data_IF_017003065769
#
_entry.id   IF_017003065769
#
_cell.length_a   1.000
_cell.length_b   1.000
_cell.length_c   1.000
_cell.angle_alpha   90.00
_cell.angle_beta   90.00
_cell.angle_gamma   90.00
#
_symmetry.space_group_name_H-M   'P 1'
#
loop_
_entity.id
_entity.type
_entity.pdbx_description
1 polymer ?
#
# COMPACT_ATOMS: atom_id res chain seq x y z
N UNK A 1 -1.86 28.88 -56.61
CA UNK A 1 -1.31 29.46 -54.65
C UNK A 1 -2.95 28.28 -54.27
N UNK A 2 -3.93 28.16 -54.69
CA UNK A 2 -4.85 27.09 -54.59
C UNK A 2 -4.34 25.91 -53.87
N UNK A 3 -3.46 25.32 -54.46
CA UNK A 3 -2.80 23.84 -54.12
C UNK A 3 -1.88 24.46 -52.87
N UNK A 4 -1.14 24.89 -53.03
CA UNK A 4 -0.21 25.44 -51.65
C UNK A 4 -1.36 25.60 -50.26
N UNK A 5 -1.87 26.22 -50.39
CA UNK A 5 -2.92 26.66 -49.16
C UNK A 5 -3.57 25.20 -48.70
N UNK A 6 -3.56 24.13 -49.45
CA UNK A 6 -4.13 22.92 -49.68
C UNK A 6 -3.01 22.10 -48.81
N UNK A 7 -2.07 22.18 -49.30
CA UNK A 7 -0.93 21.32 -48.34
C UNK A 7 -0.52 21.50 -47.02
N UNK A 8 -0.77 23.13 -46.70
CA UNK A 8 -0.24 23.87 -45.81
C UNK A 8 -1.69 23.48 -44.99
N UNK A 9 -2.81 23.59 -45.37
CA UNK A 9 -3.52 23.13 -44.05
C UNK A 9 -3.88 21.57 -44.11
N UNK A 10 -3.18 20.94 -44.32
CA UNK A 10 -3.21 19.43 -44.50
C UNK A 10 -2.01 19.25 -43.37
N UNK A 11 -0.75 19.79 -43.77
CA UNK A 11 0.45 19.80 -42.47
C UNK A 11 0.00 20.25 -41.31
N UNK A 12 -0.69 21.08 -41.27
CA UNK A 12 -1.24 22.12 -40.22
C UNK A 12 -2.06 20.87 -39.47
N UNK A 13 -3.14 20.39 -40.29
CA UNK A 13 -4.14 19.35 -39.70
C UNK A 13 -3.31 17.60 -39.19
N UNK A 14 -2.62 17.36 -39.69
CA UNK A 14 -1.42 16.58 -38.99
C UNK A 14 -0.88 17.06 -37.89
N UNK A 15 0.13 18.15 -37.75
CA UNK A 15 0.69 18.75 -36.64
C UNK A 15 0.09 18.82 -35.22
N UNK A 16 -1.08 19.23 -35.90
CA UNK A 16 -2.37 19.03 -34.13
C UNK A 16 -2.63 18.06 -34.41
N UNK A 17 -3.17 17.15 -34.81
CA UNK A 17 -3.44 15.24 -34.70
C UNK A 17 -2.20 15.18 -33.86
N UNK A 18 -0.72 15.00 -34.55
CA UNK A 18 0.36 14.95 -33.21
C UNK A 18 0.55 15.25 -31.86
N UNK A 19 -0.24 16.37 -31.65
CA UNK A 19 0.05 17.99 -30.46
C UNK A 19 -0.95 16.89 -29.91
N UNK A 20 -1.94 16.31 -29.92
CA UNK A 20 -3.15 16.33 -29.49
C UNK A 20 -2.92 14.98 -28.98
N UNK A 21 -2.63 14.00 -29.90
CA UNK A 21 -2.19 12.61 -29.82
C UNK A 21 -1.18 12.52 -28.45
N UNK A 22 0.05 13.23 -28.49
CA UNK A 22 0.79 13.61 -27.48
C UNK A 22 0.11 14.20 -26.31
N UNK A 23 -0.29 15.01 -26.14
CA UNK A 23 -1.28 15.28 -24.51
C UNK A 23 -1.75 14.23 -23.95
N UNK A 24 -3.05 13.95 -25.18
CA UNK A 24 -3.67 12.33 -24.51
C UNK A 24 -3.13 11.38 -24.40
N UNK A 25 -1.49 10.91 -24.99
CA UNK A 25 -0.47 10.04 -23.77
C UNK A 25 0.01 10.45 -22.99
N UNK A 26 0.45 11.51 -22.95
CA UNK A 26 0.99 12.24 -20.97
C UNK A 26 -0.56 12.01 -19.88
N UNK A 27 -2.05 12.75 -20.82
CA UNK A 27 -2.88 12.35 -19.89
C UNK A 27 -3.42 11.19 -19.40
N UNK A 28 -3.26 10.06 -20.70
CA UNK A 28 -3.24 8.86 -19.99
C UNK A 28 -2.48 8.32 -19.49
N UNK A 29 -1.01 8.48 -19.51
CA UNK A 29 0.22 8.04 -18.29
C UNK A 29 0.07 8.47 -16.97
N UNK A 30 -0.69 10.09 -16.90
CA UNK A 30 -0.33 10.81 -15.19
C UNK A 30 -1.47 10.36 -14.75
N UNK A 31 -2.69 9.72 -15.31
CA UNK A 31 -3.51 9.95 -14.54
C UNK A 31 -4.52 8.21 -14.37
N UNK A 32 -4.06 7.68 -15.83
CA UNK A 32 -4.83 6.32 -15.73
C UNK A 32 -4.07 5.16 -15.63
N UNK A 33 -2.81 5.11 -15.89
CA UNK A 33 -1.54 4.29 -15.75
C UNK A 33 -0.08 4.74 -15.46
N UNK A 34 -0.05 3.53 -13.98
CA UNK A 34 1.52 4.12 -13.85
C UNK A 34 2.63 3.16 -14.61
N UNK A 35 4.01 3.49 -14.79
CA UNK A 35 4.73 2.67 -15.58
C UNK A 35 4.57 1.35 -15.45
N UNK A 36 5.45 0.41 -16.30
CA UNK A 36 5.59 -1.08 -15.80
C UNK A 36 6.71 -1.33 -14.61
N UNK A 37 5.87 -1.95 -13.98
CA UNK A 37 7.01 -2.19 -12.81
C UNK A 37 7.35 -3.78 -13.11
N UNK A 38 8.76 -4.04 -12.79
CA UNK A 38 9.45 -5.31 -12.28
C UNK A 38 9.19 -5.72 -10.90
N UNK A 39 8.98 -6.97 -11.23
CA UNK A 39 8.40 -7.41 -9.14
C UNK A 39 9.96 -8.50 -9.29
N UNK A 40 11.00 -8.03 -8.07
CA UNK A 40 11.71 -8.68 -7.84
C UNK A 40 11.85 -9.69 -6.62
N UNK A 41 10.76 -9.54 -5.62
CA UNK A 41 10.47 -10.34 -4.44
C UNK A 41 9.39 -11.56 -4.81
N UNK A 42 9.32 -12.48 -4.24
CA UNK A 42 8.58 -13.22 -3.79
C UNK A 42 7.17 -13.20 -3.11
N UNK A 43 7.28 -11.96 -2.47
CA UNK A 43 6.48 -12.00 -1.17
C UNK A 43 4.83 -11.95 -1.58
N UNK A 44 4.69 -11.49 -3.19
CA UNK A 44 3.07 -11.88 -3.69
C UNK A 44 2.95 -13.46 -4.22
N UNK A 45 3.95 -14.35 -3.81
CA UNK A 45 3.37 -15.71 -4.60
C UNK A 45 2.47 -16.27 -4.00
N UNK A 46 1.89 -17.00 -5.17
CA UNK A 46 1.45 -17.61 -6.11
C UNK A 46 1.15 -16.67 -7.06
N UNK A 47 0.51 -15.29 -6.55
CA UNK A 47 -0.61 -14.60 -7.61
C UNK A 47 0.37 -13.62 -8.68
N UNK A 48 1.47 -12.96 -7.86
CA UNK A 48 2.46 -12.18 -8.77
C UNK A 48 3.98 -13.20 -8.45
N UNK A 49 4.43 -13.29 -9.35
CA UNK A 49 6.48 -14.10 -9.09
C UNK A 49 7.18 -12.88 -9.13
N UNK A 50 8.18 -13.06 -8.53
CA UNK A 50 9.79 -12.67 -9.01
C UNK A 50 9.98 -12.86 -10.44
N UNK A 51 9.82 -12.13 -11.27
CA UNK A 51 10.43 -11.39 -12.52
C UNK A 51 8.58 -11.42 -13.48
N UNK A 52 7.59 -10.45 -12.95
CA UNK A 52 6.79 -10.14 -13.33
C UNK A 52 7.10 -8.98 -13.83
N UNK A 53 6.35 -8.66 -14.97
CA UNK A 53 5.90 -7.01 -15.38
C UNK A 53 4.88 -6.91 -15.36
N UNK A 54 4.39 -5.74 -14.44
CA UNK A 54 2.75 -5.27 -14.23
C UNK A 54 2.40 -4.07 -14.63
N UNK A 55 1.00 -4.02 -14.93
CA UNK A 55 0.69 -2.69 -14.97
C UNK A 55 -0.19 -2.72 -13.84
N UNK A 56 -0.13 -1.25 -13.45
CA UNK A 56 -0.91 -0.11 -12.72
C UNK A 56 -1.95 0.48 -12.74
N UNK A 57 -3.03 0.17 -12.28
CA UNK A 57 -3.90 1.38 -12.52
C UNK A 57 -4.33 2.46 -11.71
N UNK A 58 -4.10 3.50 -11.92
CA UNK A 58 -4.16 4.99 -10.89
C UNK A 58 -5.71 5.44 -10.63
N UNK A 59 -6.71 4.61 -11.59
CA UNK A 59 -7.89 5.31 -11.64
C UNK A 59 -8.93 4.81 -10.20
N UNK A 60 -8.29 3.64 -9.28
CA UNK A 60 -7.76 2.99 -7.70
C UNK A 60 -6.74 3.43 -7.16
N UNK A 61 -7.06 3.99 -6.33
CA UNK A 61 -7.82 4.82 -5.67
C UNK A 61 -7.72 6.33 -6.54
N UNK A 62 -7.52 6.55 -7.21
CA UNK A 62 -6.76 8.05 -7.95
C UNK A 62 -5.58 8.37 -8.14
N UNK A 63 -5.20 8.93 -8.95
CA UNK A 63 -4.34 9.52 -8.90
C UNK A 63 -3.56 10.53 -8.28
N UNK A 64 -2.26 10.56 -7.91
CA UNK A 64 -1.94 11.21 -6.76
C UNK A 64 -1.22 12.12 -7.62
N UNK A 65 -1.25 13.65 -6.88
CA UNK A 65 -0.73 14.81 -7.66
C UNK A 65 0.00 15.31 -6.88
N UNK A 66 1.33 15.71 -6.53
CA UNK A 66 2.19 16.32 -5.70
C UNK A 66 2.23 17.72 -5.85
N UNK A 67 1.71 18.49 -5.28
CA UNK A 67 1.27 20.48 -4.89
C UNK A 67 2.51 20.99 -5.09
N UNK A 68 4.32 20.33 -5.04
CA UNK A 68 5.23 21.00 -5.82
C UNK A 68 6.33 19.99 -5.77
N UNK A 69 6.56 20.40 -6.98
CA UNK A 69 7.56 19.28 -8.08
C UNK A 69 9.16 19.33 -7.61
N UNK A 70 9.29 21.10 -6.47
CA UNK A 70 10.62 21.33 -6.09
C UNK A 70 10.94 20.81 -4.72
N UNK A 71 9.49 19.93 -4.04
CA UNK A 71 9.87 19.16 -2.69
C UNK A 71 10.33 17.62 -3.21
N UNK A 72 10.42 17.49 -4.15
CA UNK A 72 11.72 16.11 -4.71
C UNK A 72 13.20 16.42 -4.31
N UNK A 73 13.06 17.22 -4.01
CA UNK A 73 14.85 17.42 -3.76
C UNK A 73 15.63 17.73 -2.35
N UNK A 74 14.36 18.25 -1.44
CA UNK A 74 14.54 18.30 0.37
C UNK A 74 14.02 17.79 1.39
N UNK A 75 14.76 16.98 2.32
CA UNK A 75 14.18 16.49 2.90
C UNK A 75 12.74 16.69 3.74
N UNK A 76 11.68 16.84 3.16
CA UNK A 76 10.68 16.97 3.80
C UNK A 76 9.71 16.35 3.18
N UNK A 77 8.15 16.43 4.26
CA UNK A 77 7.27 15.46 3.92
C UNK A 77 6.43 16.18 2.58
N UNK A 78 6.35 15.30 1.44
CA UNK A 78 5.64 15.11 0.03
C UNK A 78 4.40 15.51 0.44
N UNK A 79 3.61 16.36 0.60
CA UNK A 79 2.58 16.52 0.48
C UNK A 79 1.96 16.51 -0.66
N UNK A 80 0.66 15.52 -1.11
CA UNK A 80 0.12 15.31 -2.40
C UNK A 80 -1.41 15.41 -2.29
N UNK A 81 -1.77 15.75 -3.38
CA UNK A 81 -3.30 15.81 -3.49
C UNK A 81 -3.68 14.31 -3.92
N UNK A 82 -4.94 13.94 -3.39
CA UNK A 82 -5.19 12.80 -4.06
C UNK A 82 -6.72 12.90 -4.87
N UNK A 83 -6.27 12.51 -6.61
CA UNK A 83 -7.86 12.70 -7.06
C UNK A 83 -8.66 12.14 -7.09
N UNK A 84 -9.98 12.42 -7.15
CA UNK A 84 -11.14 11.09 -7.15
C UNK A 84 -10.53 10.01 -7.74
N UNK A 85 -10.99 8.64 -7.37
CA UNK A 85 -10.86 7.59 -8.52
C UNK A 85 -11.99 7.23 -8.89
N UNK A 86 -12.27 6.58 -9.90
CA UNK A 86 -13.34 6.05 -10.50
C UNK A 86 -14.11 4.84 -9.72
N UNK A 87 -13.08 4.10 -8.20
CA UNK A 87 -13.73 2.90 -7.68
C UNK A 87 -12.96 2.95 -6.36
N UNK A 88 -13.22 2.94 -5.43
CA UNK A 88 -12.67 3.06 -4.17
C UNK A 88 -11.94 1.31 -4.51
N UNK A 89 -10.92 1.28 -3.37
CA UNK A 89 -10.28 -0.07 -2.94
C UNK A 89 -11.09 -0.49 -2.43
N UNK A 90 -11.16 -1.95 -2.63
CA UNK A 90 -11.45 -3.13 -2.42
C UNK A 90 -10.84 -4.46 -1.50
N UNK A 91 -11.61 -5.05 -0.30
CA UNK A 91 -10.52 -6.22 -0.09
C UNK A 91 -10.26 -6.70 -1.49
N UNK A 92 -9.31 -7.92 -1.09
CA UNK A 92 -8.23 -8.35 -1.98
C UNK A 92 -7.47 -7.69 -3.34
N UNK A 93 -7.77 -6.57 -3.28
CA UNK A 93 -7.21 -5.28 -4.05
C UNK A 93 -5.56 -5.87 -3.96
N UNK A 94 -4.86 -6.23 -5.16
CA UNK A 94 -3.79 -6.15 -5.18
C UNK A 94 -3.20 -4.49 -5.61
N UNK A 95 -2.46 -3.62 -4.76
CA UNK A 95 -2.13 -2.43 -4.90
C UNK A 95 -0.54 -2.42 -4.79
N UNK A 96 -0.08 -1.25 -5.80
CA UNK A 96 1.33 -0.61 -5.70
C UNK A 96 1.39 0.47 -4.61
N UNK A 97 2.46 0.85 -3.90
CA UNK A 97 2.60 2.21 -3.07
C UNK A 97 3.52 2.15 -2.85
N UNK A 98 4.27 3.05 -2.48
CA UNK A 98 5.57 3.75 -1.74
C UNK A 98 5.62 3.18 -0.41
N UNK A 99 7.15 2.65 -0.25
CA UNK A 99 6.92 2.08 1.19
C UNK A 99 6.42 3.29 2.47
N UNK A 100 6.12 3.22 3.29
CA UNK A 100 5.56 4.28 4.63
C UNK A 100 7.22 4.73 5.55
N UNK A 101 8.66 3.76 5.25
CA UNK A 101 9.16 3.98 6.23
C UNK A 101 10.71 3.85 5.04
N UNK A 102 11.03 4.93 5.43
CA UNK A 102 12.84 5.29 4.36
C UNK A 102 13.50 4.60 5.50
N UNK A 103 13.67 4.79 6.29
CA UNK A 103 14.61 4.56 7.67
C UNK A 103 14.68 4.46 8.58
N UNK A 104 13.57 4.85 9.22
CA UNK A 104 13.04 5.15 10.95
C UNK A 104 11.62 4.22 10.91
N UNK A 105 11.83 2.66 11.74
CA UNK A 105 10.53 2.52 11.98
C UNK A 105 9.69 3.29 12.90
N UNK A 106 10.22 4.25 13.79
CA UNK A 106 9.67 5.18 14.67
C UNK A 106 9.06 6.13 13.75
N UNK A 107 8.72 6.70 12.74
CA UNK A 107 8.22 7.54 11.97
C UNK A 107 8.01 7.03 10.42
N UNK A 108 7.00 7.86 10.38
CA UNK A 108 6.01 7.36 8.30
C UNK A 108 6.92 8.81 8.13
N UNK A 109 7.41 7.91 6.78
CA UNK A 109 8.70 8.91 5.69
C UNK A 109 8.28 8.60 4.73
N UNK A 110 7.63 8.93 3.38
CA UNK A 110 7.02 7.75 2.49
C UNK A 110 8.64 8.13 1.93
N UNK A 111 9.16 6.67 1.61
CA UNK A 111 10.26 6.41 0.29
C UNK A 111 9.68 6.73 -0.88
N UNK A 112 9.34 7.47 -1.72
CA UNK A 112 9.39 7.59 -3.30
C UNK A 112 10.18 6.40 -4.34
N UNK A 113 11.29 6.00 -3.93
CA UNK A 113 12.12 5.28 -4.56
C UNK A 113 11.74 3.94 -4.42
N UNK A 114 11.10 3.50 -3.14
CA UNK A 114 10.95 2.14 -2.55
C UNK A 114 9.19 1.65 -3.26
N UNK A 115 9.13 0.89 -4.13
CA UNK A 115 7.53 0.53 -4.34
C UNK A 115 7.51 -1.25 -3.65
N UNK A 116 6.38 -1.22 -3.11
CA UNK A 116 5.53 -2.37 -2.45
C UNK A 116 4.72 -2.97 -3.44
N UNK A 117 4.40 -4.09 -3.47
CA UNK A 117 3.00 -4.75 -4.15
C UNK A 117 2.33 -5.80 -2.84
N UNK A 118 1.32 -5.32 -2.03
CA UNK A 118 1.00 -6.31 -1.16
C UNK A 118 -0.88 -5.99 -1.68
N UNK A 119 -1.40 -7.42 -1.00
CA UNK A 119 -2.97 -7.20 -1.04
C UNK A 119 -3.39 -6.90 0.42
N UNK A 120 -4.39 -6.09 -0.27
CA UNK A 120 -5.11 -5.11 1.07
C UNK A 120 -6.81 -5.92 1.30
N UNK A 121 -5.91 -6.52 2.83
CA UNK A 121 -6.88 -7.56 3.33
C UNK A 121 -7.95 -6.49 4.25
N UNK A 122 -7.61 -5.54 5.04
CA UNK A 122 -8.63 -4.66 5.76
C UNK A 122 -8.56 -3.30 5.33
N UNK A 123 -10.03 -2.68 5.44
CA UNK A 123 -10.67 -1.26 4.65
C UNK A 123 -10.28 -0.76 5.92
N UNK A 124 -10.36 0.92 5.93
CA UNK A 124 -10.73 1.80 6.46
C UNK A 124 -12.12 1.59 7.43
N UNK A 125 -12.15 1.51 8.51
CA UNK A 125 -13.43 0.97 9.32
C UNK A 125 -13.06 -0.41 10.00
N UNK A 126 -12.56 -0.77 9.06
CA UNK A 126 -12.39 -3.02 9.60
C UNK A 126 -11.87 -2.83 10.88
N UNK A 127 -12.14 -4.28 11.31
CA UNK A 127 -11.22 -4.26 12.55
C UNK A 127 -10.55 -5.64 12.16
N UNK A 128 -9.11 -6.07 12.02
CA UNK A 128 -8.44 -7.13 11.56
C UNK A 128 -8.15 -7.77 12.66
N UNK A 129 -8.41 -9.20 12.45
CA UNK A 129 -7.73 -10.10 13.09
C UNK A 129 -6.82 -11.38 12.25
N UNK A 130 -5.86 -12.43 13.36
CA UNK A 130 -5.56 -12.75 12.76
C UNK A 130 -5.79 -14.48 13.90
N UNK A 131 -6.38 -15.60 13.54
CA UNK A 131 -6.39 -16.69 14.67
C UNK A 131 -6.17 -17.70 13.68
N UNK A 132 -5.72 -18.60 14.87
CA UNK A 132 -4.50 -19.95 14.45
C UNK A 132 -4.19 -19.60 12.78
N UNK A 133 -4.25 -18.72 12.32
CA UNK A 133 -3.36 -18.26 11.19
C UNK A 133 -4.60 -17.81 9.80
N UNK A 134 -5.74 -17.61 10.36
CA UNK A 134 -6.55 -17.15 9.47
C UNK A 134 -7.33 -15.90 9.33
N UNK A 135 -7.21 -15.41 8.33
CA UNK A 135 -7.38 -13.68 8.16
C UNK A 135 -9.04 -13.57 8.68
N UNK A 136 -9.31 -12.90 9.03
CA UNK A 136 -10.65 -12.26 9.83
C UNK A 136 -10.83 -10.87 9.82
N UNK A 137 -12.02 -10.50 9.44
CA UNK A 137 -12.48 -8.98 9.55
C UNK A 137 -14.10 -9.10 9.40
N UNK A 138 -13.61 -7.98 10.84
CA UNK A 138 -15.24 -7.66 12.04
C UNK A 138 -15.74 -9.12 12.09
N UNK A 139 -15.14 -9.70 12.40
CA UNK A 139 -15.14 -11.47 13.02
C UNK A 139 -15.84 -12.06 12.01
N UNK A 140 -15.83 -12.35 10.62
CA UNK A 140 -16.05 -12.85 9.82
C UNK A 140 -15.08 -13.30 8.77
N UNK A 141 -15.64 -14.68 8.65
CA UNK A 141 -14.44 -15.75 8.14
C UNK A 141 -14.65 -15.19 6.35
N UNK A 142 -14.59 -14.23 5.55
CA UNK A 142 -14.29 -13.71 3.97
C UNK A 142 -12.91 -14.49 3.73
N UNK A 143 -13.40 -14.70 1.89
CA UNK A 143 -11.74 -15.24 1.62
C UNK A 143 -10.81 -14.49 1.52
N UNK A 144 -9.82 -13.75 2.35
CA UNK A 144 -9.05 -12.88 2.15
C UNK A 144 -7.55 -13.73 2.23
N UNK A 145 -6.86 -12.81 1.39
CA UNK A 145 -5.77 -12.93 1.33
C UNK A 145 -5.37 -14.73 0.25
N UNK A 146 -4.39 -14.65 0.76
CA UNK A 146 -4.17 -16.39 0.08
C UNK A 146 -4.47 -17.50 1.07
N UNK A 147 -5.43 -17.87 0.81
CA UNK A 147 -6.27 -18.82 1.51
C UNK A 147 -5.47 -20.20 1.17
N UNK A 148 -4.86 -20.66 0.81
CA UNK A 148 -4.01 -21.78 0.92
C UNK A 148 -2.52 -21.37 1.39
N UNK A 149 -2.30 -20.48 2.04
CA UNK A 149 -1.42 -20.31 2.41
C UNK A 149 -1.41 -20.01 3.71
N UNK A 150 -2.82 -19.62 3.98
CA UNK A 150 -3.09 -19.22 5.78
C UNK A 150 -3.51 -20.74 6.40
N UNK A 151 -3.88 -21.52 5.48
CA UNK A 151 -4.06 -23.17 5.63
C UNK A 151 -2.68 -23.89 6.16
N UNK A 152 -1.78 -23.58 5.00
CA UNK A 152 -0.48 -24.18 5.74
C UNK A 152 0.22 -23.03 6.91
N UNK A 153 0.14 -22.26 7.31
CA UNK A 153 0.26 -21.27 8.32
C UNK A 153 -0.48 -21.97 9.50
N UNK A 154 -1.56 -22.79 9.76
CA UNK A 154 -2.37 -23.57 10.82
C UNK A 154 -2.06 -24.69 10.99
N UNK A 155 -0.71 -25.30 10.21
CA UNK A 155 -0.04 -26.86 10.31
C UNK A 155 1.39 -26.55 11.15
N UNK A 156 1.81 -25.06 11.40
CA UNK A 156 3.22 -25.04 11.39
C UNK A 156 3.12 -24.46 13.40
N UNK A 157 4.11 -24.90 13.72
CA UNK A 157 4.54 -24.72 15.30
C UNK A 157 5.07 -23.34 15.45
N UNK A 158 5.56 -22.69 16.98
CA UNK A 158 6.21 -21.99 16.65
C UNK A 158 7.74 -22.06 16.43
N UNK A 159 7.99 -23.56 16.59
CA UNK A 159 9.37 -23.92 16.51
C UNK A 159 9.51 -23.61 15.55
N UNK A 160 8.92 -23.90 14.62
CA UNK A 160 9.14 -23.90 12.64
C UNK A 160 9.38 -21.95 12.52
N UNK A 161 9.33 -21.51 13.25
CA UNK A 161 9.36 -19.78 13.23
C UNK A 161 10.72 -19.05 13.54
N UNK A 162 11.54 -18.17 12.61
CA UNK A 162 12.62 -17.68 13.45
C UNK A 162 11.84 -16.56 14.47
N UNK A 163 12.38 -16.07 15.54
CA UNK A 163 12.13 -14.76 15.90
C UNK A 163 11.83 -13.43 15.32
N UNK A 164 12.11 -13.19 14.26
CA UNK A 164 11.80 -12.13 13.55
C UNK A 164 10.80 -12.52 12.66
N UNK A 165 10.19 -13.77 11.91
CA UNK A 165 8.84 -14.34 11.18
C UNK A 165 7.85 -13.77 12.36
N UNK A 166 8.08 -14.23 13.82
CA UNK A 166 7.32 -14.82 14.79
C UNK A 166 6.49 -13.57 15.36
N UNK A 167 7.68 -12.52 15.90
CA UNK A 167 7.07 -10.88 16.27
C UNK A 167 6.85 -10.45 15.07
N UNK A 168 5.04 -9.44 15.76
CA UNK A 168 4.75 -8.68 14.75
C UNK A 168 4.51 -7.65 15.62
N UNK A 169 4.11 -6.48 14.77
CA UNK A 169 3.86 -5.14 15.24
C UNK A 169 2.80 -5.11 16.00
N UNK A 170 2.23 -4.79 17.41
CA UNK A 170 3.33 -3.43 17.63
C UNK A 170 4.82 -3.57 18.34
N UNK A 171 5.29 -4.81 18.15
CA UNK A 171 6.65 -5.13 18.64
C UNK A 171 7.01 -5.04 20.13
N UNK A 172 5.59 -4.92 20.65
CA UNK A 172 5.59 -4.92 22.46
C UNK A 172 5.14 -6.05 22.99
N UNK A 173 5.90 -6.92 23.53
CA UNK A 173 5.31 -8.30 24.39
C UNK A 173 4.42 -8.23 25.33
N UNK A 174 4.97 -6.94 26.11
CA UNK A 174 4.26 -6.41 27.41
C UNK A 174 3.09 -6.08 27.29
N UNK A 175 2.53 -5.42 26.30
CA UNK A 175 0.80 -5.28 26.14
C UNK A 175 0.14 -6.26 25.09
N UNK A 176 1.06 -6.40 23.82
CA UNK A 176 0.44 -7.95 23.14
C UNK A 176 1.36 -8.77 22.90
N UNK A 177 0.37 -9.70 22.48
CA UNK A 177 1.21 -11.08 22.27
C UNK A 177 1.14 -11.27 21.37
N UNK A 178 0.70 -10.67 19.82
CA UNK A 178 0.24 -10.48 18.57
C UNK A 178 1.59 -11.36 17.79
N UNK A 179 1.48 -12.40 16.75
CA UNK A 179 1.98 -13.37 16.32
C UNK A 179 2.24 -13.89 14.56
N UNK A 180 2.38 -14.28 14.07
CA UNK A 180 2.10 -14.51 12.89
C UNK A 180 0.71 -15.31 12.96
N UNK A 181 0.60 -16.12 13.82
CA UNK A 181 -0.66 -16.82 13.70
C UNK A 181 -1.14 -16.31 14.46
N UNK A 182 -1.35 -15.62 15.37
CA UNK A 182 -2.63 -14.69 16.67
C UNK A 182 -2.46 -13.65 16.42
N UNK A 183 -3.02 -12.96 15.85
CA UNK A 183 -2.68 -11.16 15.72
C UNK A 183 -4.10 -10.42 15.65
N UNK A 184 -3.95 -9.09 16.45
CA UNK A 184 -5.20 -8.37 16.30
C UNK A 184 -5.88 -8.67 17.87
N UNK A 185 -7.36 -8.52 17.62
CA UNK A 185 -7.73 -7.29 16.88
C UNK A 185 -7.14 -5.61 17.02
N UNK A 186 -6.96 -5.59 15.41
CA UNK A 186 -6.24 -4.22 15.40
C UNK A 186 -7.39 -3.42 14.42
N UNK A 187 -7.90 -2.14 14.67
CA UNK A 187 -9.13 -1.44 14.04
C UNK A 187 -8.18 -0.70 13.07
N UNK A 188 -8.51 -0.90 11.83
CA UNK A 188 -8.03 0.05 10.56
C UNK A 188 -8.73 0.87 10.77
N UNK A 189 -8.05 2.53 11.00
CA UNK A 189 -8.71 3.58 10.92
C UNK A 189 -9.29 4.50 9.66
N UNK A 190 -10.76 4.95 9.62
CA UNK A 190 -11.16 5.60 8.75
C UNK A 190 -11.31 6.81 9.09
N UNK A 191 -11.01 8.06 7.66
CA UNK A 191 -10.80 9.56 8.12
C UNK A 191 -12.33 10.15 8.87
N UNK A 192 -12.44 10.88 9.75
CA UNK A 192 -13.49 11.14 10.88
C UNK A 192 -13.97 10.09 11.52
N UNK A 193 -12.74 8.58 11.16
CA UNK A 193 -13.52 8.16 12.46
C UNK A 193 -12.34 8.36 14.08
N UNK A 194 -12.81 8.19 15.06
CA UNK A 194 -12.20 8.83 16.77
C UNK A 194 -11.98 7.42 17.04
N UNK A 195 -10.59 7.59 17.94
CA UNK A 195 -10.51 6.33 19.00
C UNK A 195 -10.32 7.05 20.01
N UNK A 196 -10.60 6.06 21.29
CA UNK A 196 -9.77 6.22 22.54
C UNK A 196 -7.88 6.56 23.07
N UNK A 197 -7.18 7.34 23.65
CA UNK A 197 -6.12 7.00 23.42
C UNK A 197 -5.47 7.09 24.78
N UNK A 198 -5.12 5.70 24.92
CA UNK A 198 -4.66 5.05 25.75
C UNK A 198 -3.09 4.58 25.63
N UNK A 199 -2.31 4.07 26.55
CA UNK A 199 -0.91 4.15 26.45
C UNK A 199 -1.57 2.76 25.47
N UNK A 200 -2.09 1.81 25.44
CA UNK A 200 -2.52 0.68 24.39
C UNK A 200 -2.57 1.32 23.11
N UNK A 201 -3.89 1.67 22.80
CA UNK A 201 -3.91 2.44 21.46
C UNK A 201 -3.22 3.37 21.07
N UNK A 202 -2.07 4.14 21.77
CA UNK A 202 -0.78 4.75 21.57
C UNK A 202 0.36 3.85 21.04
N UNK A 203 0.46 2.61 21.32
CA UNK A 203 1.27 1.80 20.89
C UNK A 203 1.13 1.54 19.22
N UNK A 204 -0.14 0.91 19.26
CA UNK A 204 -0.48 0.98 17.74
C UNK A 204 -0.98 2.41 16.76
N UNK A 205 -1.35 3.58 17.42
CA UNK A 205 -1.50 4.21 16.21
C UNK A 205 -0.35 5.35 16.46
N UNK A 206 0.39 5.55 17.56
CA UNK A 206 2.24 6.70 17.35
C UNK A 206 2.29 7.29 16.24
N UNK A 207 2.25 6.49 15.44
CA UNK A 207 3.08 7.08 14.47
C UNK A 207 2.41 7.38 13.15
N UNK A 208 0.75 6.80 12.89
CA UNK A 208 -0.40 7.58 12.33
C UNK A 208 -0.40 8.52 12.56
N UNK A 209 -0.49 9.38 14.34
CA UNK A 209 -1.31 10.24 15.13
C UNK A 209 -0.10 11.21 14.07
N UNK A 210 1.47 10.99 15.01
CA UNK A 210 2.60 11.65 14.28
C UNK A 210 2.50 12.22 13.33
N UNK A 211 2.52 11.35 12.12
CA UNK A 211 2.33 11.73 10.88
C UNK A 211 1.25 12.31 10.05
N UNK A 212 0.03 12.40 10.78
CA UNK A 212 -1.10 13.30 10.45
C UNK A 212 -0.54 14.73 11.39
N UNK A 213 0.27 14.77 12.31
CA UNK A 213 -0.46 16.06 13.41
C UNK A 213 1.03 17.16 12.94
N UNK A 214 2.30 16.10 12.93
CA UNK A 214 3.65 16.29 12.47
C UNK A 214 4.12 17.00 13.89
N UNK A 215 3.81 16.02 14.90
CA UNK A 215 3.41 16.42 16.22
C UNK A 215 3.99 15.31 16.52
N UNK A 216 4.69 15.27 18.35
CA UNK A 216 5.38 13.51 19.12
C UNK A 216 4.44 13.31 20.28
N UNK A 217 3.62 12.56 20.44
CA UNK A 217 2.72 11.96 21.44
C UNK A 217 4.06 11.47 22.44
N UNK A 218 3.71 11.74 23.64
CA UNK A 218 4.59 11.69 24.69
C UNK A 218 3.64 11.04 26.09
N UNK A 219 4.06 10.36 26.80
CA UNK A 219 3.73 9.81 27.79
C UNK A 219 3.84 10.24 29.41
N UNK A 220 3.34 10.98 30.28
CA UNK A 220 3.69 11.95 31.96
C UNK A 220 2.38 10.80 32.47
N UNK A 221 2.51 10.40 33.74
CA UNK A 221 1.88 10.12 34.59
C UNK A 221 0.89 9.00 34.24
N UNK A 222 1.15 8.29 32.84
CA UNK A 222 0.24 7.23 32.39
C UNK A 222 -0.79 7.69 31.48
N UNK A 223 -0.56 9.08 30.96
CA UNK A 223 -1.40 9.39 30.44
C UNK A 223 -0.66 10.15 29.18
N UNK A 224 -1.74 10.25 28.10
CA UNK A 224 -1.06 10.31 26.70
C UNK A 224 -1.05 12.02 26.39
N UNK A 225 0.08 12.50 26.03
CA UNK A 225 0.34 13.90 25.46
C UNK A 225 0.62 13.81 23.89
N UNK A 226 -0.33 15.04 23.10
CA UNK A 226 0.37 15.65 21.97
C UNK A 226 1.08 16.69 22.07
N UNK A 227 2.12 17.28 21.85
CA UNK A 227 2.64 18.14 22.05
C UNK A 227 2.86 18.30 23.46
N UNK A 228 2.13 18.96 24.44
CA UNK A 228 2.48 19.80 25.89
C UNK A 228 0.46 19.74 26.09
N UNK A 229 -0.57 18.85 24.75
CA UNK A 229 -1.36 18.97 25.38
C UNK A 229 -2.01 17.85 25.47
N UNK A 230 -2.88 17.40 27.10
CA UNK A 230 -3.17 16.56 26.89
C UNK A 230 -4.42 15.46 26.05
N UNK A 231 -4.14 14.35 25.68
CA UNK A 231 -4.85 13.83 24.17
C UNK A 231 -5.52 12.73 24.59
N UNK A 232 -6.86 12.59 25.38
CA UNK A 232 -7.61 11.48 25.31
C UNK A 232 -8.28 10.83 24.19
N UNK A 233 -8.74 11.52 22.86
CA UNK A 233 -9.27 10.96 21.95
C UNK A 233 -8.34 11.56 20.63
N UNK A 234 -8.37 11.00 19.23
CA UNK A 234 -7.89 11.41 18.29
C UNK A 234 -8.81 11.09 17.04
N UNK A 235 -8.82 11.70 16.62
CA UNK A 235 -9.92 12.05 14.96
C UNK A 235 -9.20 12.07 14.01
N UNK A 236 -9.19 10.65 13.20
CA UNK A 236 -8.05 10.13 12.24
C UNK A 236 -8.55 11.30 11.17
N UNK A 237 -7.39 12.12 9.70
CA UNK A 237 -7.90 12.65 8.99
C UNK A 237 -7.33 11.97 7.35
N UNK A 238 -6.81 11.21 7.49
CA UNK A 238 -6.55 10.16 6.49
C UNK A 238 -7.48 8.32 7.17
N UNK A 239 -7.22 7.68 5.87
CA UNK A 239 -7.85 6.55 5.75
C UNK A 239 -6.79 5.63 5.65
N UNK A 240 -6.57 4.65 6.42
CA UNK A 240 -5.44 3.59 6.70
C UNK A 240 -5.65 2.32 5.89
N UNK A 241 -5.21 1.18 5.98
CA UNK A 241 -5.27 -0.29 4.99
C UNK A 241 -4.85 -1.42 5.63
N UNK A 242 -4.73 -2.38 5.75
CA UNK A 242 -3.73 -3.39 6.13
C UNK A 242 -3.28 -4.27 4.83
N UNK A 243 -2.26 -4.25 4.67
CA UNK A 243 -1.99 -4.80 3.47
C UNK A 243 -1.21 -6.28 3.99
N UNK A 244 -1.13 -7.34 3.47
CA UNK A 244 -0.44 -8.50 3.38
C UNK A 244 -0.04 -9.01 2.06
N UNK A 245 1.20 -9.98 2.43
CA UNK A 245 1.66 -10.51 1.25
C UNK A 245 0.73 -11.79 1.24
N UNK A 246 0.72 -12.30 -0.22
CA UNK A 246 0.51 -14.12 -0.70
C UNK A 246 1.08 -14.86 -0.25
N UNK A 247 2.54 -14.85 -0.11
CA UNK A 247 3.22 -15.51 0.55
C UNK A 247 3.90 -14.79 2.24
N UNK A 248 2.76 -15.57 2.52
CA UNK A 248 3.06 -15.39 4.08
C UNK A 248 4.11 -15.65 4.48
N UNK A 249 4.87 -16.56 4.38
CA UNK A 249 6.47 -16.79 5.08
C UNK A 249 7.40 -16.13 4.97
N UNK A 250 7.21 -15.15 3.35
CA UNK A 250 8.06 -14.51 3.19
C UNK A 250 7.49 -13.22 2.59
N UNK A 251 7.21 -12.44 3.52
CA UNK A 251 6.88 -10.98 3.25
C UNK A 251 6.44 -9.71 4.49
N UNK A 252 7.44 -9.17 4.20
CA UNK A 252 7.40 -7.87 5.39
C UNK A 252 6.50 -7.04 4.81
N UNK A 253 4.85 -6.99 5.50
CA UNK A 253 3.98 -6.38 5.39
C UNK A 253 2.99 -5.65 6.61
N UNK A 254 2.02 -5.57 6.44
CA UNK A 254 1.26 -4.66 7.45
C UNK A 254 1.34 -5.75 8.76
N UNK A 255 1.93 -6.96 9.11
CA UNK A 255 1.81 -7.77 10.34
C UNK A 255 3.16 -7.23 10.92
N UNK A 256 4.07 -6.73 10.24
CA UNK A 256 5.41 -6.55 11.03
C UNK A 256 5.60 -4.56 11.17
N UNK A 257 4.78 -4.04 10.13
CA UNK A 257 5.61 -2.27 10.11
C UNK A 257 3.69 -1.61 10.83
N UNK A 258 2.69 -2.12 10.52
CA UNK A 258 1.21 -1.58 10.85
C UNK A 258 0.66 -1.39 9.91
N UNK A 259 0.39 -0.13 9.92
CA UNK A 259 -1.13 0.65 8.81
C UNK A 259 -0.68 1.30 7.77
N UNK A 260 -1.09 0.83 6.38
CA UNK A 260 -0.69 1.78 5.16
C UNK A 260 -1.28 3.16 5.10
N UNK A 261 -0.77 4.29 5.35
CA UNK A 261 -1.68 5.62 4.97
C UNK A 261 -1.89 5.68 3.98
N UNK A 262 -3.29 6.27 3.48
CA UNK A 262 -3.68 6.33 1.56
C UNK A 262 -3.23 6.86 0.92
N UNK A 263 -1.87 8.25 1.58
CA UNK A 263 -1.29 8.81 0.59
C UNK A 263 -0.22 7.96 -0.09
N UNK A 264 0.22 7.08 0.70
CA UNK A 264 1.17 5.91 0.15
C UNK A 264 0.40 5.31 -1.10
N UNK A 265 -0.20 5.09 -1.39
CA UNK A 265 -1.02 4.56 -2.64
C UNK A 265 -0.72 5.15 -3.83
N UNK A 266 -0.18 4.15 -5.07
CA UNK A 266 0.38 4.60 -6.41
C UNK A 266 -0.81 4.03 -7.20
N UNK A 267 -1.69 3.11 -7.16
CA UNK A 267 -2.43 2.17 -8.14
C UNK A 267 -2.99 0.54 -7.76
N UNK A 268 -4.22 0.16 -8.77
CA UNK A 268 -4.01 -1.19 -8.29
C UNK A 268 -3.75 -2.10 -9.31
N UNK A 269 -2.59 -3.32 -9.04
CA UNK A 269 -2.12 -3.74 -10.11
C UNK A 269 -3.33 -4.52 -10.81
N UNK A 270 -3.27 -4.71 -11.98
CA UNK A 270 -4.24 -5.34 -12.96
C UNK A 270 -4.13 -6.58 -13.81
N UNK A 271 -2.61 -6.91 -14.22
CA UNK A 271 -2.23 -7.66 -15.08
C UNK A 271 -0.51 -7.87 -15.18
N UNK A 272 -0.23 -8.46 -15.65
CA UNK A 272 1.18 -9.04 -15.75
C UNK A 272 1.26 -9.17 -17.27
N UNK A 273 1.82 -8.35 -17.55
CA UNK A 273 2.26 -8.06 -19.22
C UNK A 273 3.40 -9.12 -19.66
N UNK A 274 4.10 -9.41 -19.01
CA UNK A 274 5.01 -10.70 -19.50
C UNK A 274 5.77 -10.71 -18.26
N UNK A 275 6.59 -12.34 -18.03
CA UNK A 275 7.21 -12.88 -16.99
C UNK A 275 8.84 -13.48 -17.20
N UNK A 276 9.16 -13.20 -16.88
CA UNK A 276 10.79 -14.59 -16.95
C UNK A 276 11.12 -14.58 -15.97
N UNK A 277 11.85 -15.86 -15.59
CA UNK A 277 12.37 -16.04 -14.55
C UNK A 277 13.47 -16.22 -14.34
N UNK A 278 13.57 -15.34 -13.02
CA UNK A 278 15.27 -14.74 -12.59
C UNK A 278 16.35 -15.46 -12.33
N UNK A 279 15.62 -16.93 -12.34
CA UNK A 279 17.01 -17.97 -12.53
C UNK A 279 17.81 -18.20 -13.60
N UNK A 280 16.59 -18.51 -14.33
CA UNK A 280 16.86 -19.46 -15.72
C UNK A 280 16.67 -18.42 -16.95
N UNK A 281 16.63 -17.43 -17.11
CA UNK A 281 15.96 -16.46 -17.99
C UNK A 281 14.94 -16.43 -18.81
N UNK A 282 14.48 -18.05 -18.24
CA UNK A 282 13.36 -18.41 -19.46
C UNK A 282 12.18 -17.96 -19.15
N UNK A 283 11.70 -17.68 -20.23
CA UNK A 283 10.20 -16.86 -20.51
C UNK A 283 8.89 -17.25 -20.09
N UNK A 284 7.96 -16.96 -18.92
CA UNK A 284 6.90 -17.74 -18.68
C UNK A 284 5.92 -17.65 -19.29
N UNK A 285 5.37 -17.80 -20.31
CA UNK A 285 4.21 -17.99 -21.47
C UNK A 285 2.79 -17.94 -21.00
N UNK A 286 2.82 -18.57 -20.07
CA UNK A 286 1.55 -19.33 -18.69
C UNK A 286 1.18 -17.93 -18.02
N UNK A 287 1.83 -16.64 -18.07
CA UNK A 287 1.74 -15.85 -17.51
C UNK A 287 1.59 -14.59 -18.39
N UNK A 288 1.82 -14.40 -19.59
CA UNK A 288 1.58 -13.46 -20.55
C UNK A 288 0.22 -12.76 -20.43
N UNK A 289 0.02 -11.63 -20.48
CA UNK A 289 -1.34 -10.74 -20.03
C UNK A 289 -2.52 -11.72 -18.82
N UNK A 290 -1.46 -12.67 -17.89
CA UNK A 290 -2.37 -12.95 -16.66
C UNK A 290 -3.04 -11.56 -15.90
N UNK A 291 -4.36 -11.91 -15.97
CA UNK A 291 -5.40 -10.79 -14.79
C UNK A 291 -4.50 -11.51 -13.69
N UNK A 292 -4.40 -10.52 -12.71
CA UNK A 292 -4.12 -10.09 -11.12
C UNK A 292 -5.53 -9.98 -10.69
N UNK A 293 -5.66 -11.27 -9.07
CA UNK A 293 -7.12 -11.45 -8.57
C UNK A 293 -6.78 -10.72 -7.29
#
# INVERSE_FOLDING_TARGET
MKRYKSILKSVIKFIMFIVLSLGLAVVFRVFIVAPIISIPSKSMEPAVMAGDRIIVTKLIPGARVFEDFRQFRIDGKVQTKRLRGIRQVRRNNVLVFNFPYSGDWDRIDMDLNVLYLKRCVALPGDTFSIENGIYKVNNCLDSLGCAFRQQELTLQSRDDFSPVIWNCFPHDSVHYSWNIKDFGPLYVPASGNSISLDIRNMLLYKNLIEYETNQKLSVHNGLVYLADERLNTYTFKLNYYFMAGDNIFDSGDSRYWGLLPEDCMIGKAIFVTHSKDPATGKFRWKRLIKIIK
#
